data_IF_632511487685
#
_entry.id   IF_632511487685
#
_cell.length_a   1.000
_cell.length_b   1.000
_cell.length_c   1.000
_cell.angle_alpha   90.00
_cell.angle_beta   90.00
_cell.angle_gamma   90.00
#
_symmetry.space_group_name_H-M   'P 1'
#
loop_
_entity.id
_entity.type
_entity.pdbx_description
1 polymer ?
#
# COMPACT_ATOMS: atom_id res chain seq x y z
N UNK A 1 -2.29 -33.75 15.37
CA UNK A 1 -2.55 -32.44 15.93
C UNK A 1 -2.44 -31.60 15.10
N UNK A 2 -3.64 -31.52 13.98
CA UNK A 2 -3.68 -30.28 13.51
C UNK A 2 -3.93 -28.81 14.07
N UNK A 3 -2.74 -27.91 13.34
CA UNK A 3 -2.95 -26.62 14.21
C UNK A 3 -3.81 -25.87 13.47
N UNK A 4 -5.22 -25.82 13.78
CA UNK A 4 -6.05 -24.85 13.49
C UNK A 4 -5.10 -23.17 13.90
N UNK A 5 -4.50 -22.88 12.63
CA UNK A 5 -4.48 -21.59 12.61
C UNK A 5 -6.10 -20.62 13.15
N UNK A 6 -5.78 -20.32 14.36
CA UNK A 6 -7.38 -19.31 14.23
C UNK A 6 -6.93 -17.88 13.65
N UNK A 7 -7.71 -17.78 12.35
CA UNK A 7 -8.01 -16.94 11.67
C UNK A 7 -8.06 -15.64 12.86
N UNK A 8 -7.42 -14.49 12.93
CA UNK A 8 -7.22 -13.45 13.70
C UNK A 8 -8.75 -12.63 12.98
N UNK A 9 -9.15 -12.18 13.57
CA UNK A 9 -10.29 -11.75 13.34
C UNK A 9 -10.07 -10.61 12.52
N UNK A 10 -10.85 -10.21 11.38
CA UNK A 10 -9.95 -9.14 10.31
C UNK A 10 -10.01 -7.67 11.37
N UNK A 11 -10.51 -7.44 12.17
CA UNK A 11 -10.34 -6.20 13.07
C UNK A 11 -9.35 -6.16 13.65
N UNK A 12 -8.36 -7.68 13.73
CA UNK A 12 -7.29 -6.88 15.24
C UNK A 12 -6.17 -6.90 14.17
N UNK A 13 -5.98 -6.78 12.70
CA UNK A 13 -4.46 -6.38 12.12
C UNK A 13 -3.86 -4.99 12.79
N UNK A 14 -2.19 -5.73 12.76
CA UNK A 14 -1.26 -4.49 13.51
C UNK A 14 -0.72 -4.56 12.27
N UNK A 15 -0.04 -3.25 12.46
CA UNK A 15 1.02 -2.86 11.15
C UNK A 15 1.88 -3.74 11.50
N UNK A 16 2.94 -4.44 12.25
CA UNK A 16 3.80 -4.74 12.64
C UNK A 16 3.50 -6.58 12.25
N UNK A 17 2.67 -6.78 11.76
CA UNK A 17 2.04 -8.48 11.16
C UNK A 17 2.15 -8.28 9.77
N UNK A 18 2.19 -7.04 9.32
CA UNK A 18 2.64 -6.64 7.75
C UNK A 18 3.87 -7.52 6.87
N UNK A 19 4.99 -7.24 7.99
CA UNK A 19 5.81 -8.21 7.47
C UNK A 19 6.06 -10.08 7.62
N UNK A 20 4.92 -9.96 7.72
CA UNK A 20 4.49 -11.93 8.37
C UNK A 20 4.34 -12.78 6.73
N UNK A 21 5.40 -13.42 6.53
CA UNK A 21 4.89 -14.73 5.87
C UNK A 21 3.55 -15.15 5.57
N UNK A 22 2.61 -15.07 4.99
CA UNK A 22 1.39 -15.85 4.68
C UNK A 22 0.70 -15.70 3.71
N UNK A 23 -0.11 -16.88 3.03
CA UNK A 23 -0.42 -16.84 1.80
C UNK A 23 -1.66 -16.02 1.72
N UNK A 24 -2.04 -15.19 2.67
CA UNK A 24 -3.15 -14.07 2.76
C UNK A 24 -3.01 -13.28 3.79
N UNK A 25 -2.82 -12.02 4.05
CA UNK A 25 -2.31 -11.09 5.93
C UNK A 25 -4.03 -10.66 6.22
N UNK A 26 -4.96 -10.34 4.99
CA UNK A 26 -6.39 -9.98 5.52
C UNK A 26 -7.28 -10.83 4.78
N UNK A 27 -8.35 -11.32 5.55
CA UNK A 27 -9.90 -11.44 4.25
C UNK A 27 -11.24 -10.48 4.44
N UNK A 28 -11.39 -10.53 3.98
CA UNK A 28 -12.36 -9.48 3.39
C UNK A 28 -13.42 -10.23 3.01
N UNK A 29 -14.25 -9.60 4.47
CA UNK A 29 -15.57 -10.47 4.46
C UNK A 29 -16.71 -9.90 3.64
N UNK A 30 -17.26 -9.94 2.09
CA UNK A 30 -17.89 -9.35 1.37
C UNK A 30 -19.05 -9.28 1.91
N UNK A 31 -19.70 -10.03 2.91
CA UNK A 31 -20.95 -9.94 3.93
C UNK A 31 -21.09 -8.43 4.43
N UNK A 32 -19.93 -8.24 5.08
CA UNK A 32 -19.79 -6.78 5.77
C UNK A 32 -19.60 -5.50 4.91
N UNK A 33 -19.61 -5.63 3.19
CA UNK A 33 -19.67 -4.19 2.84
C UNK A 33 -20.66 -3.66 2.88
N UNK A 34 -20.76 -2.13 2.71
CA UNK A 34 -22.37 -1.54 2.94
C UNK A 34 -22.54 -1.49 1.58
N UNK A 35 -24.39 -2.15 2.29
CA UNK A 35 -25.37 -1.83 0.83
C UNK A 35 -25.23 -0.67 0.13
N UNK A 36 -26.07 -0.50 -0.69
CA UNK A 36 -26.46 0.50 -2.17
C UNK A 36 -27.22 1.37 -1.52
N UNK A 37 -26.94 2.37 -1.67
CA UNK A 37 -28.24 3.36 -1.02
C UNK A 37 -29.64 3.00 -1.78
N UNK A 38 -30.76 4.14 -1.21
CA UNK A 38 -31.69 3.68 -2.15
C UNK A 38 -31.45 4.90 -3.44
N UNK A 39 -32.21 3.78 -4.23
CA UNK A 39 -33.20 2.56 -4.47
C UNK A 39 -32.67 1.30 -4.00
N UNK A 40 -31.63 1.16 -4.20
CA UNK A 40 -30.96 -0.20 -4.03
C UNK A 40 -30.60 -1.13 -2.86
N UNK A 41 -31.67 -0.91 -2.05
CA UNK A 41 -31.33 -1.12 -0.49
C UNK A 41 -31.10 -2.72 -0.83
N UNK A 42 -32.14 -3.56 -1.44
CA UNK A 42 -32.76 -4.95 -1.44
C UNK A 42 -31.14 -5.44 -2.67
N UNK A 43 -30.46 -5.07 -3.09
CA UNK A 43 -29.32 -5.54 -4.04
C UNK A 43 -28.63 -6.50 -3.79
N UNK A 44 -28.40 -7.29 -4.27
CA UNK A 44 -27.75 -8.65 -4.36
C UNK A 44 -26.44 -8.59 -4.71
N UNK A 45 -25.19 -8.00 -4.55
CA UNK A 45 -24.64 -8.93 -5.71
C UNK A 45 -23.92 -10.55 -6.01
N UNK A 46 -23.80 -10.63 -7.12
CA UNK A 46 -23.46 -11.82 -7.18
C UNK A 46 -22.38 -12.31 -6.83
N UNK A 47 -22.08 -13.56 -5.93
CA UNK A 47 -20.33 -14.17 -5.39
C UNK A 47 -19.32 -13.37 -6.75
N UNK A 48 -18.53 -12.82 -6.06
CA UNK A 48 -17.13 -12.42 -6.78
C UNK A 48 -16.79 -13.84 -6.79
N UNK A 49 -16.10 -14.57 -7.93
CA UNK A 49 -15.79 -15.95 -8.41
C UNK A 49 -14.17 -15.52 -7.88
N UNK A 50 -13.55 -16.59 -7.24
CA UNK A 50 -12.10 -17.15 -7.22
C UNK A 50 -11.33 -16.57 -8.58
N UNK A 51 -10.16 -16.37 -8.10
CA UNK A 51 -9.40 -15.78 -9.36
C UNK A 51 -8.53 -17.38 -9.81
N UNK A 52 -8.78 -17.56 -11.11
CA UNK A 52 -8.11 -19.21 -11.16
C UNK A 52 -6.35 -19.11 -10.91
N UNK A 53 -5.57 -20.34 -10.73
CA UNK A 53 -4.40 -20.24 -10.52
C UNK A 53 -3.50 -19.81 -11.25
N UNK A 54 -3.78 -19.78 -12.89
CA UNK A 54 -3.64 -19.50 -13.65
C UNK A 54 -2.77 -17.87 -13.90
N UNK A 55 -3.77 -17.41 -13.04
CA UNK A 55 -3.80 -15.38 -13.10
C UNK A 55 -3.55 -15.41 -11.71
N UNK A 56 -3.14 -16.11 -10.99
CA UNK A 56 -2.28 -15.85 -9.60
C UNK A 56 -0.67 -16.29 -9.83
N UNK A 57 -0.55 -16.94 -10.72
CA UNK A 57 1.37 -17.48 -11.05
C UNK A 57 1.91 -16.71 -11.23
N UNK A 58 3.25 -16.20 -10.33
CA UNK A 58 4.39 -15.59 -10.51
C UNK A 58 4.09 -14.08 -10.09
N UNK A 59 2.66 -14.03 -9.38
CA UNK A 59 2.23 -12.93 -8.86
C UNK A 59 2.22 -12.42 -7.46
N UNK A 60 2.07 -11.38 -6.86
CA UNK A 60 2.13 -11.52 -4.90
C UNK A 60 0.76 -11.12 -4.89
N UNK A 61 -0.24 -11.90 -4.34
CA UNK A 61 -1.50 -11.86 -3.61
C UNK A 61 -2.02 -11.64 -2.31
N UNK A 62 -0.36 -11.89 -1.50
CA UNK A 62 -0.35 -11.83 0.00
C UNK A 62 -0.95 -11.05 0.89
N UNK A 63 -1.79 -9.87 0.36
CA UNK A 63 -2.33 -8.37 0.96
C UNK A 63 -3.73 -8.90 1.10
N UNK A 64 -4.65 -9.32 0.28
CA UNK A 64 -6.08 -9.78 0.66
C UNK A 64 -6.89 -10.69 -0.47
N UNK A 65 -5.63 -10.87 -1.09
CA UNK A 65 -5.94 -12.31 -2.42
C UNK A 65 -6.49 -11.69 -3.69
N UNK A 66 -6.46 -10.51 -3.74
CA UNK A 66 -6.67 -9.40 -5.07
C UNK A 66 -6.10 -8.74 -5.38
N UNK A 67 -5.50 -8.64 -6.84
CA UNK A 67 -4.58 -7.92 -7.73
C UNK A 67 -5.38 -6.40 -8.31
N UNK A 68 -4.91 -5.44 -7.56
CA UNK A 68 -5.01 -3.86 -8.14
C UNK A 68 -4.21 -3.41 -9.21
N UNK A 69 -2.89 -4.16 -9.29
CA UNK A 69 -2.13 -4.26 -9.74
C UNK A 69 -0.88 -5.69 -9.99
N UNK A 70 -0.21 -5.61 -11.24
CA UNK A 70 0.70 -7.02 -11.22
C UNK A 70 1.92 -6.56 -10.81
N UNK A 71 1.88 -7.57 -8.95
CA UNK A 71 3.29 -6.95 -8.45
C UNK A 71 3.88 -8.81 -8.71
N UNK A 72 4.98 -8.66 -9.17
CA UNK A 72 5.55 -9.85 -9.33
C UNK A 72 6.56 -10.80 -8.02
N UNK A 73 6.35 -11.88 -8.18
CA UNK A 73 6.75 -13.10 -6.82
C UNK A 73 8.07 -12.72 -7.65
N UNK A 74 9.00 -12.63 -7.04
CA UNK A 74 10.58 -13.37 -7.32
C UNK A 74 10.70 -14.94 -6.79
N UNK A 75 11.54 -15.77 -7.80
CA UNK A 75 11.20 -17.12 -7.39
C UNK A 75 12.66 -17.65 -6.50
N UNK A 76 13.45 -16.73 -6.02
CA UNK A 76 14.47 -16.94 -5.48
C UNK A 76 14.45 -15.84 -4.51
N UNK A 77 15.35 -16.55 -2.92
CA UNK A 77 15.81 -15.32 -2.18
C UNK A 77 16.15 -14.68 -2.41
N UNK A 78 17.51 -14.75 -3.34
CA UNK A 78 18.35 -13.45 -4.18
C UNK A 78 17.30 -12.17 -4.67
N UNK A 79 16.48 -12.74 -5.24
CA UNK A 79 15.65 -11.56 -6.23
C UNK A 79 14.88 -10.79 -5.37
N UNK A 80 14.49 -11.61 -4.49
CA UNK A 80 13.36 -10.79 -3.42
C UNK A 80 14.51 -10.03 -2.89
N UNK A 81 15.84 -10.35 -2.21
CA UNK A 81 16.54 -8.93 -1.42
C UNK A 81 16.96 -8.04 -2.34
N UNK A 82 16.91 -8.44 -3.65
CA UNK A 82 17.70 -7.37 -4.09
C UNK A 82 16.95 -6.45 -4.76
N UNK A 83 15.51 -6.82 -4.95
CA UNK A 83 14.13 -6.29 -5.25
C UNK A 83 14.07 -5.38 -3.72
N UNK A 84 13.91 -5.76 -2.30
CA UNK A 84 14.28 -4.81 -1.26
C UNK A 84 15.23 -3.57 -1.14
N UNK A 85 16.49 -4.47 -1.62
CA UNK A 85 17.60 -3.11 -1.82
C UNK A 85 17.25 -2.40 -2.59
N UNK A 86 16.68 -2.70 -4.31
CA UNK A 86 15.93 -1.37 -4.85
C UNK A 86 15.09 -0.43 -4.44
N UNK A 87 14.10 -1.11 -3.88
CA UNK A 87 13.13 -0.03 -2.88
C UNK A 87 13.97 0.91 -2.07
N UNK A 88 14.81 -0.17 -1.39
CA UNK A 88 15.82 1.25 -0.37
C UNK A 88 16.44 2.06 -0.96
N UNK A 89 17.14 2.36 -2.28
CA UNK A 89 17.37 2.48 -3.01
C UNK A 89 16.98 3.57 -3.94
N UNK A 90 15.53 3.16 -3.92
CA UNK A 90 14.33 4.58 -4.19
C UNK A 90 14.37 5.57 -3.13
N UNK A 91 14.10 4.62 -1.85
CA UNK A 91 13.49 5.20 -1.08
C UNK A 91 14.56 6.55 -0.36
N UNK A 92 15.61 6.18 -0.93
CA UNK A 92 16.69 6.85 -0.63
C UNK A 92 16.93 8.32 -1.16
N UNK A 93 16.73 8.24 -2.62
CA UNK A 93 16.47 9.07 -3.83
C UNK A 93 14.95 10.06 -3.60
N UNK A 94 13.85 9.04 -2.76
CA UNK A 94 12.53 9.84 -2.80
C UNK A 94 13.09 11.19 -1.57
N UNK A 95 13.67 10.64 -0.21
CA UNK A 95 13.79 11.61 0.58
C UNK A 95 14.93 12.77 0.17
N UNK A 96 15.41 12.35 -0.73
CA UNK A 96 16.72 13.79 -1.56
C UNK A 96 16.49 15.07 -2.29
N UNK A 97 16.53 16.10 -1.77
CA UNK A 97 16.71 17.43 -1.98
C UNK A 97 16.51 17.09 -3.84
N UNK A 98 17.34 16.38 -4.43
CA UNK A 98 18.07 16.85 -6.00
C UNK A 98 16.76 15.73 -6.57
N UNK A 99 16.54 14.80 -6.12
CA UNK A 99 15.06 13.64 -7.15
C UNK A 99 14.07 14.05 -6.53
N UNK A 100 13.50 14.54 -5.46
CA UNK A 100 11.72 15.21 -5.21
C UNK A 100 12.19 16.51 -4.58
N UNK A 101 12.38 17.81 -4.90
CA UNK A 101 12.45 18.94 -4.81
C UNK A 101 11.13 19.47 -4.67
N UNK A 102 10.19 18.96 -5.87
CA UNK A 102 9.15 19.89 -5.66
C UNK A 102 7.83 19.28 -4.79
N UNK A 103 8.47 18.11 -4.18
CA UNK A 103 7.40 17.58 -3.11
C UNK A 103 7.74 17.05 -1.77
N UNK A 104 9.34 17.00 -1.86
CA UNK A 104 10.00 17.09 -0.39
C UNK A 104 9.65 17.62 0.93
N UNK A 105 9.34 18.99 0.66
CA UNK A 105 8.85 19.06 1.83
C UNK A 105 7.29 18.88 2.33
N UNK A 106 6.55 18.49 1.40
CA UNK A 106 5.03 18.33 2.08
C UNK A 106 5.26 17.06 2.25
N UNK A 107 5.73 16.48 1.67
CA UNK A 107 6.23 15.03 2.37
C UNK A 107 6.67 14.65 3.45
N UNK A 108 7.79 15.33 3.76
CA UNK A 108 7.99 15.28 5.31
C UNK A 108 7.19 15.80 6.01
N UNK A 109 6.64 16.47 5.95
CA UNK A 109 5.72 17.45 6.71
C UNK A 109 4.61 16.10 7.19
N UNK A 110 3.91 15.67 6.10
CA UNK A 110 2.95 14.76 6.55
C UNK A 110 3.75 13.27 6.70
N UNK A 111 4.94 12.59 6.89
CA UNK A 111 5.25 11.80 7.42
C UNK A 111 5.70 12.02 9.14
N UNK A 112 6.13 13.38 9.34
CA UNK A 112 6.20 14.02 10.63
C UNK A 112 5.11 14.10 11.36
N UNK A 113 4.21 14.85 10.95
CA UNK A 113 3.14 15.53 11.74
C UNK A 113 1.64 14.46 12.22
N UNK A 114 1.85 13.32 11.68
CA UNK A 114 0.62 12.85 12.11
C UNK A 114 0.66 12.08 13.25
N UNK A 115 -0.61 12.76 13.99
CA UNK A 115 -0.69 12.41 15.49
C UNK A 115 -1.51 10.68 15.61
N UNK A 116 -2.01 10.25 14.69
CA UNK A 116 -2.43 9.08 14.55
C UNK A 116 -3.95 9.20 14.80
N UNK A 117 -4.90 10.33 15.25
CA UNK A 117 -5.98 10.55 15.68
C UNK A 117 -7.03 9.68 14.53
N UNK A 118 -6.71 9.48 13.63
CA UNK A 118 -7.44 8.26 12.47
C UNK A 118 -8.83 9.42 11.90
N UNK A 119 -9.12 10.42 11.82
CA UNK A 119 -10.53 11.15 11.71
C UNK A 119 -10.19 11.17 10.03
N UNK A 120 -9.03 10.81 9.49
CA UNK A 120 -8.95 10.68 7.83
C UNK A 120 -9.95 9.17 7.13
N UNK A 121 -10.43 8.59 8.26
CA UNK A 121 -10.36 7.50 7.75
C UNK A 121 -12.04 7.60 7.15
N UNK A 122 -12.65 8.18 7.84
CA UNK A 122 -14.22 8.13 7.65
C UNK A 122 -14.37 9.10 6.51
N UNK A 123 -13.49 9.63 5.97
CA UNK A 123 -13.52 10.84 5.16
C UNK A 123 -12.58 9.30 3.05
N UNK A 124 -12.69 8.52 3.94
CA UNK A 124 -12.15 7.81 2.82
C UNK A 124 -12.39 6.57 2.15
N UNK A 125 -13.34 7.03 0.72
CA UNK A 125 -14.01 5.63 0.18
C UNK A 125 -13.88 4.32 0.09
N UNK A 126 -12.38 4.51 0.29
CA UNK A 126 -12.03 3.07 0.00
C UNK A 126 -11.84 1.65 1.74
N UNK A 127 -12.01 2.96 2.64
CA UNK A 127 -12.21 2.10 3.92
C UNK A 127 -13.48 2.04 4.78
N UNK A 128 -14.35 3.38 4.35
CA UNK A 128 -15.98 3.08 4.47
C UNK A 128 -16.29 1.66 3.67
N UNK A 129 -16.07 2.04 1.86
CA UNK A 129 -16.49 0.67 1.64
C UNK A 129 -16.15 -0.59 1.51
N UNK A 130 -15.30 -0.74 2.38
CA UNK A 130 -15.03 -1.88 2.80
C UNK A 130 -15.42 -2.56 4.16
N UNK A 131 -16.40 -1.63 4.75
CA UNK A 131 -16.66 -2.31 5.65
C UNK A 131 -16.03 -1.84 7.01
N UNK A 132 -14.98 -1.00 7.19
CA UNK A 132 -14.13 -0.67 7.95
C UNK A 132 -12.72 -1.66 8.09
N UNK A 133 -12.41 -2.05 6.86
CA UNK A 133 -11.06 -2.48 7.14
C UNK A 133 -9.91 -1.97 7.33
N UNK A 134 -9.36 -2.34 8.61
CA UNK A 134 -8.24 -1.63 9.34
C UNK A 134 -7.26 -1.40 7.93
N UNK A 135 -6.35 -2.38 6.81
CA UNK A 135 -5.70 -2.15 6.37
C UNK A 135 -6.17 -1.41 5.41
N UNK A 136 -7.15 -0.72 4.72
CA UNK A 136 -7.43 0.03 3.99
C UNK A 136 -7.45 1.18 4.97
N UNK A 137 -7.24 1.28 5.71
CA UNK A 137 -7.63 2.60 6.21
C UNK A 137 -6.18 3.40 5.55
N UNK A 138 -6.80 4.59 5.61
CA UNK A 138 -5.56 5.87 4.83
C UNK A 138 -4.31 5.70 5.86
N UNK A 139 -4.47 6.06 7.14
CA UNK A 139 -3.27 5.95 8.11
C UNK A 139 -2.40 4.70 7.71
N UNK A 140 -2.65 3.41 7.40
CA UNK A 140 -2.22 2.28 8.02
C UNK A 140 -1.13 2.10 6.76
N UNK A 141 -1.54 2.48 5.61
CA UNK A 141 -0.34 2.31 4.58
C UNK A 141 0.93 2.96 4.73
N UNK A 142 0.54 4.51 4.83
CA UNK A 142 1.09 5.90 5.35
C UNK A 142 1.90 5.32 7.06
N UNK A 143 1.52 4.75 7.74
CA UNK A 143 2.48 4.64 9.21
C UNK A 143 3.43 3.36 8.68
N UNK A 144 2.71 2.18 7.76
CA UNK A 144 4.30 1.21 7.22
C UNK A 144 5.23 2.00 6.57
N UNK A 145 4.76 3.10 5.67
CA UNK A 145 6.01 4.07 4.87
C UNK A 145 6.85 4.77 6.22
N UNK A 146 6.22 5.30 7.00
CA UNK A 146 6.46 5.71 8.11
C UNK A 146 8.12 5.20 8.68
N UNK A 147 7.50 3.74 9.52
CA UNK A 147 8.16 2.93 9.82
C UNK A 147 9.40 2.05 9.00
N UNK A 148 9.15 2.01 7.46
CA UNK A 148 10.22 1.99 7.13
C UNK A 148 11.14 2.70 7.19
N UNK A 149 10.99 4.35 7.04
CA UNK A 149 11.19 5.63 7.05
C UNK A 149 12.37 5.43 8.69
N UNK A 150 11.62 5.40 9.20
CA UNK A 150 12.25 5.48 10.60
C UNK A 150 13.33 4.13 11.20
N UNK A 151 12.59 3.03 11.39
CA UNK A 151 13.90 1.50 11.01
C UNK A 151 14.86 2.34 9.94
N UNK A 152 15.24 2.62 9.03
CA UNK A 152 15.99 2.23 7.93
C UNK A 152 16.70 3.94 7.38
N UNK A 153 16.28 4.90 7.76
CA UNK A 153 16.70 6.19 7.53
C UNK A 153 16.97 7.24 8.62
N UNK A 154 16.55 7.23 9.69
CA UNK A 154 16.67 7.74 10.81
C UNK A 154 18.09 7.35 11.83
N UNK A 155 18.96 8.50 12.38
CA UNK A 155 20.05 7.96 12.83
C UNK A 155 19.44 6.69 14.65
N UNK A 156 20.42 5.97 14.31
CA UNK A 156 20.50 5.15 15.45
C UNK A 156 18.30 4.02 15.07
N UNK A 157 18.17 4.35 13.89
CA UNK A 157 16.77 3.44 13.44
C UNK A 157 16.72 2.24 13.67
N UNK A 158 16.94 1.22 13.44
CA UNK A 158 17.58 -0.25 13.45
C UNK A 158 17.07 -0.49 14.98
N UNK A 159 18.52 0.20 15.49
CA UNK A 159 18.63 0.05 17.05
C UNK A 159 17.26 -0.01 17.90
N UNK A 160 16.64 1.32 17.83
CA UNK A 160 15.63 2.11 17.90
C UNK A 160 14.03 1.58 18.12
N UNK A 161 14.44 0.63 17.10
CA UNK A 161 13.10 0.47 15.97
C UNK A 161 12.01 0.07 17.58
N UNK A 162 12.20 -1.06 18.24
CA UNK A 162 11.37 -1.49 19.04
C UNK A 162 10.75 -0.77 19.96
N UNK A 163 12.07 0.00 20.57
CA UNK A 163 11.38 1.41 21.32
C UNK A 163 10.31 2.26 20.76
N UNK A 164 10.62 3.07 19.67
CA UNK A 164 10.20 4.05 18.56
C UNK A 164 8.88 3.41 18.11
N UNK A 165 8.46 1.65 18.18
CA UNK A 165 7.18 1.41 17.44
C UNK A 165 7.57 1.30 16.70
N UNK A 166 8.65 1.64 15.67
CA UNK A 166 9.01 0.99 14.27
C UNK A 166 9.35 0.18 13.25
N UNK A 167 9.55 -0.76 14.52
CA UNK A 167 9.28 -2.42 14.27
C UNK A 167 8.76 -3.04 13.27
N UNK A 168 9.01 -3.10 12.17
CA UNK A 168 8.59 -3.94 10.99
C UNK A 168 9.83 -4.56 10.30
N UNK A 169 9.44 -5.87 9.77
CA UNK A 169 9.93 -6.69 8.99
C UNK A 169 9.90 -6.13 7.24
N UNK A 170 11.12 -6.04 7.27
CA UNK A 170 11.09 -5.64 5.31
C UNK A 170 11.77 -6.47 4.73
N UNK A 171 10.49 -6.95 4.34
CA UNK A 171 10.81 -8.02 2.62
C UNK A 171 10.13 -8.27 1.86
N UNK A 172 10.22 -8.90 0.99
CA UNK A 172 9.22 -8.71 -0.39
C UNK A 172 7.92 -8.64 0.17
N UNK A 173 7.56 -9.31 0.45
CA UNK A 173 5.95 -9.25 1.10
C UNK A 173 5.28 -8.06 1.39
N UNK A 174 6.18 -7.13 2.06
CA UNK A 174 5.75 -6.06 3.08
C UNK A 174 6.03 -4.74 2.04
N UNK A 175 7.00 -4.85 1.22
CA UNK A 175 7.07 -4.44 -0.19
C UNK A 175 5.73 -4.55 -1.18
N UNK A 176 5.37 -5.70 -1.80
CA UNK A 176 4.44 -6.42 -2.32
C UNK A 176 3.20 -5.73 -1.96
N UNK A 177 2.88 -5.92 -0.89
CA UNK A 177 1.78 -5.34 0.23
C UNK A 177 1.60 -3.93 0.06
N UNK A 178 2.38 -3.14 0.37
CA UNK A 178 2.90 -1.66 0.07
C UNK A 178 2.35 -1.37 -1.51
N UNK A 179 2.71 -1.75 -2.12
CA UNK A 179 2.99 -1.47 -3.23
C UNK A 179 1.24 -1.55 -4.15
N UNK A 180 0.58 -2.51 -3.12
CA UNK A 180 -0.82 -3.10 -3.59
C UNK A 180 -1.91 -1.92 -3.04
N UNK A 181 -1.62 -1.99 -1.37
CA UNK A 181 -2.11 -0.40 -0.79
C UNK A 181 -2.20 0.87 -1.35
N UNK A 182 -0.78 0.88 -1.63
CA UNK A 182 -0.58 2.45 -2.39
C UNK A 182 -1.55 2.63 -3.78
N UNK A 183 -1.77 1.39 -4.63
CA UNK A 183 -2.44 1.89 -6.06
C UNK A 183 -3.57 1.57 -5.55
N UNK A 184 -4.24 0.93 -4.28
CA UNK A 184 -5.67 1.10 -3.91
C UNK A 184 -6.55 2.24 -3.30
N UNK A 185 -5.09 3.38 -3.12
CA UNK A 185 -5.74 4.65 -3.03
C UNK A 185 -6.41 5.37 -4.31
N UNK A 186 -7.61 6.32 -4.20
CA UNK A 186 -7.67 7.20 -5.40
C UNK A 186 -7.24 8.10 -5.16
N UNK A 187 -5.83 8.52 -5.04
CA UNK A 187 -5.30 9.39 -4.60
C UNK A 187 -6.37 11.23 -4.73
N UNK A 188 -7.43 10.61 -4.30
CA UNK A 188 -8.92 11.96 -3.91
C UNK A 188 -8.82 13.10 -2.87
N UNK A 189 -7.37 12.71 -1.89
CA UNK A 189 -7.12 13.64 -1.27
C UNK A 189 -8.14 13.98 -0.08
N UNK A 190 -9.52 13.68 -0.07
CA UNK A 190 -10.37 13.80 1.21
C UNK A 190 -9.82 13.60 2.66
N UNK A 191 -8.69 12.48 2.94
CA UNK A 191 -8.24 12.44 3.81
C UNK A 191 -6.99 13.48 3.82
N UNK A 192 -6.95 14.58 3.64
CA UNK A 192 -6.05 15.44 3.57
C UNK A 192 -6.94 16.61 4.17
N UNK A 193 -7.53 17.09 3.09
CA UNK A 193 -8.81 17.69 3.52
C UNK A 193 -9.41 18.00 4.94
N UNK A 194 -9.66 16.50 5.63
CA UNK A 194 -10.14 16.48 6.86
C UNK A 194 -9.05 16.70 7.95
N UNK A 195 -7.55 15.98 7.56
CA UNK A 195 -6.95 15.84 8.70
C UNK A 195 -6.46 17.32 9.49
N UNK A 196 -6.55 16.89 10.77
CA UNK A 196 -6.41 18.51 11.31
C UNK A 196 -5.10 18.97 11.66
N UNK A 197 -3.96 18.60 11.25
CA UNK A 197 -2.86 18.28 11.37
C UNK A 197 -1.97 19.00 10.05
N UNK A 198 -2.76 18.77 8.85
CA UNK A 198 -2.56 18.81 7.69
C UNK A 198 -1.71 17.91 6.66
N UNK A 199 -1.89 16.38 7.25
CA UNK A 199 -1.21 15.30 6.89
C UNK A 199 -1.86 14.54 5.42
N UNK A 200 -1.18 14.74 4.54
CA UNK A 200 -1.81 14.16 3.35
C UNK A 200 -1.16 12.57 3.17
N UNK A 201 -2.07 11.71 3.41
CA UNK A 201 -2.15 10.40 2.58
C UNK A 201 -1.84 10.19 1.43
N UNK A 202 -2.65 11.07 0.47
CA UNK A 202 -2.79 10.84 -0.52
C UNK A 202 -1.60 11.06 -1.34
N UNK A 203 -0.82 12.22 -1.22
CA UNK A 203 0.14 12.72 -1.32
C UNK A 203 1.60 11.31 -0.71
N UNK A 204 1.51 10.81 0.21
CA UNK A 204 2.45 9.68 0.74
C UNK A 204 2.14 8.18 0.05
N UNK A 205 0.33 8.06 -0.55
CA UNK A 205 0.51 7.12 -1.39
C UNK A 205 0.93 7.45 -3.31
N UNK A 206 1.03 8.60 -3.25
CA UNK A 206 1.14 8.78 -4.89
C UNK A 206 2.96 8.83 -4.95
N UNK A 207 3.93 9.38 -3.59
CA UNK A 207 5.28 9.12 -3.46
C UNK A 207 5.61 7.80 -3.63
N UNK A 208 4.93 6.71 -3.02
CA UNK A 208 5.05 5.47 -2.97
C UNK A 208 4.73 4.67 -4.39
N UNK A 209 4.18 5.34 -4.93
CA UNK A 209 3.77 4.70 -6.23
C UNK A 209 4.94 5.47 -7.69
N UNK A 210 4.89 6.38 -7.16
CA UNK A 210 6.50 7.01 -7.52
C UNK A 210 7.86 6.28 -7.87
N UNK A 211 7.97 5.20 -6.33
CA UNK A 211 9.27 4.76 -5.94
C UNK A 211 9.14 3.40 -6.64
N UNK A 212 7.79 2.93 -6.98
CA UNK A 212 7.19 1.55 -7.67
C UNK A 212 7.84 1.33 -8.85
N UNK A 213 6.96 2.55 -9.68
CA UNK A 213 7.47 2.96 -10.99
C UNK A 213 8.79 3.13 -11.46
N UNK A 214 9.09 4.01 -10.60
CA UNK A 214 10.57 4.44 -11.13
C UNK A 214 11.65 3.48 -10.71
N UNK A 215 12.06 2.58 -9.58
CA UNK A 215 12.58 1.68 -9.35
C UNK A 215 12.84 0.18 -9.26
N UNK A 216 11.25 0.31 -9.77
CA UNK A 216 10.60 -1.17 -9.62
C UNK A 216 10.25 -1.92 -10.63
N UNK A 217 9.87 -0.87 -11.40
CA UNK A 217 8.53 -0.78 -12.75
C UNK A 217 7.89 -1.29 -12.43
N UNK A 218 7.20 -1.23 -11.59
CA UNK A 218 5.91 -1.73 -10.87
C UNK A 218 5.10 -0.73 -10.74
N UNK A 219 3.72 -0.51 -12.28
CA UNK A 219 2.76 0.22 -12.62
C UNK A 219 1.88 -0.40 -13.08
N UNK A 220 0.71 0.28 -13.29
CA UNK A 220 -0.64 -0.06 -14.47
C UNK A 220 -0.01 0.11 -15.64
N UNK A 221 0.69 -1.43 -16.34
CA UNK A 221 0.33 -1.08 -17.91
C UNK A 221 -0.17 -0.13 -18.69
N UNK A 222 -1.11 -0.50 -18.48
CA UNK A 222 -2.05 0.67 -19.39
C UNK A 222 -1.66 2.11 -18.93
N UNK A 223 -1.59 2.79 -17.46
CA UNK A 223 -1.55 3.89 -17.38
C UNK A 223 0.03 4.39 -18.14
N UNK A 224 1.11 3.27 -17.69
CA UNK A 224 2.49 3.93 -17.17
C UNK A 224 3.14 3.48 -18.90
N UNK A 225 2.79 2.30 -19.47
CA UNK A 225 3.37 1.53 -20.27
C UNK A 225 2.88 2.14 -21.57
N UNK A 226 1.53 1.62 -21.97
CA UNK A 226 0.93 1.96 -22.91
C UNK A 226 0.25 3.54 -22.75
N UNK A 227 0.84 4.18 -21.82
CA UNK A 227 0.37 5.81 -21.66
C UNK A 227 0.92 6.73 -21.32
N UNK A 228 2.31 6.82 -20.69
CA UNK A 228 3.42 7.94 -20.43
C UNK A 228 4.38 7.30 -21.05
N UNK A 229 4.64 6.35 -20.84
CA UNK A 229 5.97 5.74 -21.93
C UNK A 229 5.57 6.29 -23.45
N UNK A 230 4.81 5.27 -23.75
CA UNK A 230 4.11 5.49 -25.22
C UNK A 230 4.35 7.02 -25.64
N UNK A 231 3.51 7.93 -24.70
CA UNK A 231 3.12 9.39 -24.98
C UNK A 231 4.70 10.04 -25.36
N UNK A 232 5.91 9.34 -24.56
CA UNK A 232 7.39 10.12 -24.26
C UNK A 232 7.72 9.68 -25.84
N UNK A 233 7.70 8.03 -26.36
CA UNK A 233 7.85 7.90 -27.81
C UNK A 233 7.26 8.50 -28.49
N UNK A 234 5.80 8.44 -28.71
CA UNK A 234 5.12 9.11 -29.79
C UNK A 234 4.85 10.27 -30.10
N UNK A 235 4.53 11.01 -28.88
CA UNK A 235 3.91 12.34 -28.91
C UNK A 235 2.35 11.76 -28.47
N UNK A 236 2.25 10.82 -28.34
CA UNK A 236 0.49 10.66 -28.12
C UNK A 236 0.51 9.13 -27.39
N UNK A 237 -0.44 9.22 -26.07
CA UNK A 237 -0.63 8.38 -25.66
C UNK A 237 -1.95 7.06 -26.15
N UNK A 238 -2.29 7.15 -27.37
CA UNK A 238 -2.89 6.45 -28.19
C UNK A 238 -2.39 5.96 -29.50
N UNK A 239 -1.83 6.33 -29.54
CA UNK A 239 -0.63 6.00 -30.94
C UNK A 239 -1.05 7.67 -31.77
#
# INVERSE_FOLDING_TARGET
MLYRRLAMSSKDIKIKDFGKKTDKLYNLDLKNLPGLPYPYENWQDSPIPELPEIKKKGKNITLDGFLNIAVPEPETEEEKEAMVAKFLEGLRKLLSRENNWTFLKPLLLSLDNCVKCNTCSDACPIFEMSGGAEIYRPLFRSDVFRRIIKKHFSPGGKLTAKFTGADIDLNWDTIARLAQLAYRCNLCRRCAQTCPMGVDNGLIAREIRKLFSQELNIAPAELHGEGTVKQLDTGSSTG
#
